data_IF_997411030967
#
_entry.id   IF_997411030967
#
_cell.length_a   1.000
_cell.length_b   1.000
_cell.length_c   1.000
_cell.angle_alpha   90.00
_cell.angle_beta   90.00
_cell.angle_gamma   90.00
#
_symmetry.space_group_name_H-M   'P 1'
#
loop_
_entity.id
_entity.type
_entity.pdbx_description
1 polymer ?
#
# COMPACT_ATOMS: atom_id res chain seq x y z
N UNK A 1 10.74 15.83 -26.31
CA UNK A 1 10.92 15.56 -24.68
C UNK A 1 9.57 15.11 -24.01
N UNK A 2 9.48 13.39 -23.56
CA UNK A 2 8.20 12.82 -23.03
C UNK A 2 8.54 13.36 -21.30
N UNK A 3 8.41 14.50 -21.11
CA UNK A 3 8.33 15.02 -19.26
C UNK A 3 7.42 14.26 -18.96
N UNK A 4 7.18 13.80 -17.42
CA UNK A 4 6.65 13.33 -16.40
C UNK A 4 5.09 12.64 -16.69
N UNK A 5 5.52 11.05 -16.88
CA UNK A 5 4.03 10.77 -16.36
C UNK A 5 3.85 9.96 -15.34
N UNK A 6 4.90 10.46 -14.09
CA UNK A 6 4.93 10.30 -13.10
C UNK A 6 3.68 10.90 -11.90
N UNK A 7 3.51 9.98 -10.53
CA UNK A 7 2.52 10.60 -9.82
C UNK A 7 3.25 10.21 -8.67
N UNK A 8 3.59 11.89 -7.96
CA UNK A 8 4.99 11.51 -6.98
C UNK A 8 4.27 11.75 -5.37
N UNK A 9 4.33 10.70 -4.08
CA UNK A 9 3.78 11.00 -3.16
C UNK A 9 5.13 10.52 -2.08
N UNK A 10 4.54 11.61 -1.02
CA UNK A 10 6.42 11.96 -0.34
C UNK A 10 5.01 11.37 1.04
N UNK A 11 6.07 10.13 1.83
CA UNK A 11 5.62 9.65 2.95
C UNK A 11 5.20 11.06 3.96
N UNK A 12 6.59 11.88 4.36
CA UNK A 12 6.87 13.08 4.60
C UNK A 12 5.42 13.94 4.85
N UNK A 13 4.92 13.62 3.94
CA UNK A 13 3.66 14.96 3.99
C UNK A 13 1.93 14.07 4.77
N UNK A 14 2.00 12.55 4.62
CA UNK A 14 1.64 11.45 5.76
C UNK A 14 1.68 11.82 7.23
N UNK A 15 2.69 11.64 7.31
CA UNK A 15 3.42 11.25 8.85
C UNK A 15 5.06 11.48 9.14
N UNK A 16 5.34 12.39 9.75
CA UNK A 16 6.94 12.68 10.50
C UNK A 16 7.55 11.52 10.73
N UNK A 17 6.72 10.21 11.28
CA UNK A 17 6.88 9.38 12.41
C UNK A 17 5.73 8.43 12.10
N UNK A 18 5.96 7.69 11.09
CA UNK A 18 5.25 6.46 10.85
C UNK A 18 4.53 5.40 11.23
N UNK A 19 3.22 4.78 12.08
CA UNK A 19 3.21 4.14 13.13
C UNK A 19 3.19 2.87 12.43
N UNK A 20 2.84 2.37 13.68
CA UNK A 20 2.47 0.41 14.12
C UNK A 20 2.00 0.07 12.81
N UNK A 21 1.51 -1.43 12.78
CA UNK A 21 1.36 -2.40 11.73
C UNK A 21 -0.50 -1.95 11.54
N UNK A 22 -1.00 -1.73 12.79
CA UNK A 22 -2.68 -1.63 12.69
C UNK A 22 -2.97 -0.88 13.20
N UNK A 23 -4.33 -0.01 12.81
CA UNK A 23 -5.00 1.59 13.47
C UNK A 23 -5.26 0.95 15.02
N UNK A 24 -5.62 -0.21 15.57
CA UNK A 24 -5.66 -0.62 17.04
C UNK A 24 -4.21 -0.25 18.01
N UNK A 25 -3.30 -0.20 17.16
CA UNK A 25 -2.02 0.01 17.70
C UNK A 25 -1.26 0.94 17.67
N UNK A 26 -2.13 2.32 17.01
CA UNK A 26 -1.58 3.75 17.45
C UNK A 26 -2.15 4.12 15.88
N UNK A 27 -1.83 5.97 15.79
CA UNK A 27 -1.79 6.32 14.82
C UNK A 27 -1.08 6.37 13.78
N UNK A 28 -1.13 7.16 12.37
CA UNK A 28 -0.68 6.76 11.21
C UNK A 28 -0.02 5.25 10.86
N UNK A 29 -0.45 4.76 10.82
CA UNK A 29 -0.59 2.93 11.16
C UNK A 29 -0.17 2.74 9.51
N UNK A 30 0.15 1.33 9.06
CA UNK A 30 0.43 1.21 7.42
C UNK A 30 -1.32 0.73 7.07
N UNK A 31 -1.74 0.16 7.94
CA UNK A 31 -3.12 -0.36 7.48
C UNK A 31 -4.34 1.08 7.34
N UNK A 32 -3.60 2.21 8.08
CA UNK A 32 -4.43 3.69 8.17
C UNK A 32 -4.24 3.96 6.44
N UNK A 33 -2.38 4.04 6.08
CA UNK A 33 -2.14 4.61 5.50
C UNK A 33 -2.01 3.58 3.75
N UNK A 34 -2.70 2.52 3.69
CA UNK A 34 -2.98 1.64 3.02
C UNK A 34 -4.71 2.75 2.31
N UNK A 35 -5.24 2.28 3.26
CA UNK A 35 -6.55 2.54 3.11
C UNK A 35 -7.00 4.25 2.95
N UNK A 36 -6.44 5.15 3.78
CA UNK A 36 -7.01 6.44 3.37
C UNK A 36 -5.83 7.25 2.28
N UNK A 37 -4.72 6.55 1.83
CA UNK A 37 -3.85 6.85 0.73
C UNK A 37 -3.63 6.31 -0.34
N UNK A 38 -2.70 5.21 0.18
CA UNK A 38 -2.16 4.07 -1.08
C UNK A 38 -2.78 3.34 -2.20
N UNK A 39 -3.99 3.14 -1.67
CA UNK A 39 -4.80 1.87 -2.68
C UNK A 39 -5.44 3.71 -3.43
N UNK A 40 -6.04 4.38 -3.17
CA UNK A 40 -6.41 5.68 -4.29
C UNK A 40 -5.40 6.34 -4.95
N UNK A 41 -3.89 5.99 -4.65
CA UNK A 41 -2.76 7.08 -4.97
C UNK A 41 -2.31 5.64 -6.63
N UNK A 42 -2.42 4.78 -5.90
CA UNK A 42 -2.34 3.47 -7.10
C UNK A 42 -3.47 3.44 -8.19
N UNK A 43 -4.70 3.30 -7.54
CA UNK A 43 -5.80 3.69 -9.18
C UNK A 43 -5.53 4.87 -9.15
N UNK A 44 -5.43 5.87 -8.99
CA UNK A 44 -5.09 7.20 -9.72
C UNK A 44 -4.03 7.24 -10.84
N UNK A 45 -3.11 6.23 -10.30
CA UNK A 45 -1.85 6.28 -11.46
C UNK A 45 -2.03 5.12 -12.68
N UNK A 46 -2.89 4.13 -11.94
CA UNK A 46 -3.45 3.33 -12.61
C UNK A 46 -4.60 4.08 -14.22
N UNK A 47 -5.42 4.68 -13.75
CA UNK A 47 -5.99 5.00 -14.84
C UNK A 47 -5.70 6.17 -15.40
N UNK A 48 -4.57 7.44 -14.72
CA UNK A 48 -3.71 8.00 -15.36
C UNK A 48 -2.79 7.67 -16.19
N UNK A 49 -2.99 6.37 -16.23
CA UNK A 49 -1.41 5.56 -16.83
C UNK A 49 -0.57 6.31 -16.73
N UNK A 50 -0.38 6.69 -15.37
CA UNK A 50 0.96 6.73 -15.11
C UNK A 50 1.65 6.06 -13.88
N UNK A 51 2.98 6.23 -13.75
CA UNK A 51 3.42 5.42 -13.30
C UNK A 51 3.49 6.37 -11.54
N UNK A 52 3.43 5.40 -10.46
CA UNK A 52 2.97 5.87 -8.85
C UNK A 52 4.73 5.94 -8.37
N UNK A 53 5.42 7.09 -7.59
CA UNK A 53 6.28 6.90 -6.94
C UNK A 53 6.60 7.23 -5.66
N UNK A 54 6.23 6.35 -4.98
CA UNK A 54 6.22 6.66 -3.36
C UNK A 54 8.07 6.83 -2.89
N UNK A 55 7.90 7.72 -2.21
CA UNK A 55 9.11 8.55 -1.76
C UNK A 55 8.88 8.40 -0.37
N UNK A 56 10.22 7.51 0.32
CA UNK A 56 9.59 6.70 1.49
C UNK A 56 11.08 7.84 2.18
N UNK A 57 11.87 8.83 2.07
CA UNK A 57 12.83 9.75 1.89
C UNK A 57 12.20 10.65 3.25
N UNK A 58 12.90 11.28 4.50
CA UNK A 58 12.36 12.02 5.02
C UNK A 58 12.10 11.86 6.54
N UNK A 59 10.85 10.92 6.51
CA UNK A 59 10.25 10.34 7.73
C UNK A 59 11.50 9.80 8.80
N UNK A 60 11.28 10.02 10.36
CA UNK A 60 12.63 9.77 11.28
C UNK A 60 12.68 8.12 11.12
N UNK A 61 11.83 7.17 10.38
CA UNK A 61 12.06 5.49 10.37
C UNK A 61 10.72 4.95 10.06
N UNK A 62 10.99 4.08 9.49
CA UNK A 62 9.80 2.67 9.82
C UNK A 62 9.90 1.67 10.27
N UNK A 63 8.53 1.29 11.12
CA UNK A 63 8.56 -0.04 11.16
C UNK A 63 8.23 -1.05 10.25
N UNK A 64 8.95 -2.11 10.15
CA UNK A 64 9.15 -3.03 9.07
C UNK A 64 7.33 -3.49 9.35
N UNK A 65 6.80 -3.93 10.02
CA UNK A 65 5.45 -3.72 10.13
C UNK A 65 4.49 -2.60 9.51
N UNK A 66 4.58 -1.53 9.06
CA UNK A 66 4.38 -0.46 8.41
C UNK A 66 4.18 -0.99 6.87
N UNK A 67 5.48 -0.93 6.15
CA UNK A 67 5.83 -1.37 4.99
C UNK A 67 4.80 -2.41 4.42
N UNK A 68 5.42 -3.32 5.32
CA UNK A 68 4.85 -4.89 5.38
C UNK A 68 3.28 -4.55 5.06
N UNK A 69 2.32 -4.04 5.98
CA UNK A 69 1.34 -3.90 6.21
C UNK A 69 0.55 -3.36 4.48
N UNK A 70 1.14 -2.07 4.48
CA UNK A 70 1.03 -1.25 3.39
C UNK A 70 0.65 -1.62 2.52
N UNK A 71 1.95 -2.46 2.15
CA UNK A 71 2.22 -2.65 0.30
C UNK A 71 2.01 -3.98 0.86
N UNK A 72 2.09 -4.73 1.33
CA UNK A 72 1.22 -6.23 1.05
C UNK A 72 -0.09 -5.99 0.96
N UNK A 73 -0.83 -5.24 1.62
CA UNK A 73 -2.07 -4.87 1.14
C UNK A 73 -2.45 -4.59 -0.31
N UNK A 74 -1.78 -3.52 -0.36
CA UNK A 74 -1.23 -3.30 -2.24
C UNK A 74 -1.30 -4.49 -3.51
N UNK A 75 -0.60 -5.37 -2.69
CA UNK A 75 0.02 -6.47 -3.43
C UNK A 75 -1.35 -7.57 -3.50
N UNK A 76 -1.98 -7.90 -2.25
CA UNK A 76 -3.18 -8.25 -2.04
C UNK A 76 -4.10 -7.72 -2.92
N UNK A 77 -4.69 -6.77 -3.35
CA UNK A 77 -5.30 -6.17 -4.07
C UNK A 77 -5.67 -5.61 -5.18
N UNK A 78 -4.59 -5.68 -5.81
CA UNK A 78 -3.82 -5.84 -7.33
C UNK A 78 -3.16 -6.44 -7.61
N UNK A 79 -2.94 -7.61 -6.92
CA UNK A 79 -1.29 -8.45 -7.71
C UNK A 79 -0.14 -7.73 -8.40
N UNK A 80 0.77 -8.48 -7.60
CA UNK A 80 2.52 -8.39 -7.73
C UNK A 80 2.69 -7.65 -8.83
N UNK A 81 2.26 -7.99 -10.26
CA UNK A 81 2.35 -7.71 -11.88
C UNK A 81 1.86 -6.35 -11.96
N UNK A 82 0.69 -6.47 -11.37
CA UNK A 82 0.26 -5.25 -11.59
C UNK A 82 1.20 -3.72 -10.80
N UNK A 83 1.19 -4.44 -9.83
CA UNK A 83 2.42 -2.93 -8.61
C UNK A 83 3.17 -2.96 -9.21
N UNK A 84 4.29 -3.79 -9.76
CA UNK A 84 5.39 -3.86 -9.79
C UNK A 84 5.39 -2.60 -10.95
N UNK A 85 4.62 -2.76 -12.00
CA UNK A 85 4.45 -2.05 -13.29
C UNK A 85 3.71 -0.57 -13.00
N UNK A 86 3.20 -0.65 -11.87
CA UNK A 86 3.35 0.97 -11.83
C UNK A 86 3.37 1.94 -10.76
N UNK A 87 3.90 0.73 -9.69
CA UNK A 87 4.40 1.48 -8.26
C UNK A 87 6.29 0.89 -8.50
N UNK A 88 6.85 2.28 -8.61
CA UNK A 88 7.88 2.59 -8.39
C UNK A 88 8.46 3.21 -6.52
N UNK A 89 9.63 2.68 -5.94
CA UNK A 89 9.39 3.33 -4.33
C UNK A 89 11.04 3.87 -4.62
N UNK A 90 11.10 4.94 -3.91
CA UNK A 90 12.46 5.69 -3.63
C UNK A 90 12.42 5.81 -2.34
N UNK A 91 13.68 5.35 -2.04
CA UNK A 91 14.83 5.25 -0.94
C UNK A 91 15.92 5.44 -0.82
N UNK A 92 16.67 6.57 -0.89
CA UNK A 92 17.88 7.40 -0.95
C UNK A 92 18.81 7.36 0.46
N UNK A 93 18.11 7.20 1.26
CA UNK A 93 18.51 7.65 3.30
C UNK A 93 18.50 5.87 3.27
N UNK A 94 17.65 5.34 3.06
CA UNK A 94 18.20 4.20 3.50
C UNK A 94 17.38 2.62 2.88
N UNK A 95 18.02 2.47 1.56
CA UNK A 95 17.95 1.49 0.16
C UNK A 95 17.49 -0.09 0.75
N UNK A 96 17.68 -0.72 1.82
CA UNK A 96 17.59 -1.66 2.37
C UNK A 96 15.71 -1.83 2.54
N UNK A 97 14.93 -0.85 2.29
CA UNK A 97 13.89 -0.52 2.50
C UNK A 97 12.96 -0.93 1.23
N UNK A 98 13.77 -1.07 -0.07
CA UNK A 98 13.69 -1.38 -1.36
C UNK A 98 13.60 -3.15 -1.07
N UNK A 99 14.59 -3.83 -0.40
CA UNK A 99 15.02 -4.88 -0.74
C UNK A 99 13.96 -5.49 0.18
N UNK A 100 13.29 -5.61 1.51
CA UNK A 100 12.23 -5.56 2.25
C UNK A 100 10.87 -5.69 1.28
N UNK A 101 10.80 -4.59 0.66
CA UNK A 101 9.31 -4.74 -0.15
C UNK A 101 9.49 -5.82 -0.93
N UNK A 102 10.53 -5.84 -2.06
CA UNK A 102 10.14 -6.93 -2.62
C UNK A 102 10.12 -8.19 -2.32
N UNK A 103 11.17 -8.36 -0.84
CA UNK A 103 10.39 -9.96 -0.01
C UNK A 103 8.68 -9.83 0.74
N UNK A 104 8.10 -8.54 0.88
CA UNK A 104 7.23 -8.24 1.20
C UNK A 104 6.49 -8.80 -0.45
N UNK A 105 6.26 -8.31 -1.05
CA UNK A 105 5.74 -8.51 -2.36
C UNK A 105 5.33 -10.26 -2.76
N UNK A 106 6.14 -10.95 -2.75
CA UNK A 106 6.27 -12.07 -2.72
C UNK A 106 5.65 -12.69 -2.29
N UNK A 107 5.35 -12.73 -0.77
CA UNK A 107 5.02 -12.89 0.60
C UNK A 107 3.47 -12.87 0.16
N UNK A 108 3.35 -11.61 0.35
CA UNK A 108 1.73 -11.24 -0.04
C UNK A 108 1.08 -11.49 -1.46
N UNK A 109 2.18 -11.92 -2.29
CA UNK A 109 1.60 -12.53 -3.56
C UNK A 109 1.25 -14.10 -3.22
N UNK A 110 1.26 -14.93 -2.83
CA UNK A 110 1.52 -16.30 -2.00
C UNK A 110 0.44 -16.29 -0.83
N UNK A 111 0.28 -14.96 -0.52
CA UNK A 111 -0.93 -14.89 0.55
C UNK A 111 -2.35 -14.75 -0.37
N UNK A 112 -2.23 -13.61 -1.77
CA UNK A 112 -3.39 -13.53 -2.33
C UNK A 112 -3.70 -14.21 -3.05
N UNK A 113 -2.69 -15.21 -3.43
CA UNK A 113 -3.17 -16.64 -4.29
C UNK A 113 -3.79 -17.90 -3.75
N UNK A 114 -3.21 -17.66 -2.13
CA UNK A 114 -4.19 -18.74 -0.95
C UNK A 114 -5.54 -18.39 -0.81
N UNK A 115 -5.85 -17.23 -0.95
CA UNK A 115 -6.97 -16.85 -0.65
C UNK A 115 -6.85 -15.48 1.05
N UNK A 116 -5.97 -15.96 1.30
CA UNK A 116 -5.89 -15.60 2.76
C UNK A 116 -6.29 -13.99 3.30
N UNK A 117 -7.14 -13.09 3.28
CA UNK A 117 -7.12 -11.82 3.33
C UNK A 117 -6.71 -11.10 4.18
N UNK A 118 -6.06 -10.17 4.45
CA UNK A 118 -5.64 -8.76 4.89
C UNK A 118 -6.44 -8.99 6.07
N UNK A 119 -6.24 -8.45 7.67
CA UNK A 119 -6.47 -8.22 8.85
C UNK A 119 -7.04 -6.44 8.25
N UNK A 120 -7.92 -6.28 8.94
CA UNK A 120 -8.41 -4.97 9.15
C UNK A 120 -8.83 -4.90 10.74
N UNK A 121 -8.20 -3.44 11.71
CA UNK A 121 -8.57 -3.38 12.64
C UNK A 121 -9.58 -2.37 13.23
N UNK A 122 -9.68 -1.60 11.99
CA UNK A 122 -11.39 -0.83 12.59
C UNK A 122 -12.04 -0.48 10.77
N UNK A 123 -13.16 -0.02 11.27
CA UNK A 123 -13.88 -0.19 9.13
C UNK A 123 -13.40 0.86 8.46
N UNK A 124 -13.32 1.05 7.39
CA UNK A 124 -12.47 1.75 6.61
C UNK A 124 -13.39 1.81 5.36
N UNK A 125 -13.35 2.97 4.89
CA UNK A 125 -14.47 3.50 3.49
C UNK A 125 -13.93 2.55 2.64
N UNK A 126 -14.96 2.38 1.65
CA UNK A 126 -14.70 1.61 -0.10
C UNK A 126 -13.36 1.35 -0.55
N UNK A 127 -12.73 0.65 -0.86
CA UNK A 127 -11.26 1.18 -1.92
C UNK A 127 -11.17 -0.01 -2.52
N UNK A 128 -10.06 0.23 -3.44
CA UNK A 128 -10.35 -0.28 -5.04
C UNK A 128 -9.42 -1.70 -4.48
N UNK A 129 -10.09 -2.61 -5.65
CA UNK A 129 -9.20 -3.79 -5.57
C UNK A 129 -9.69 -4.20 -7.55
N UNK A 130 -8.22 -4.87 -7.71
CA UNK A 130 -8.27 -5.63 -9.28
C UNK A 130 -8.80 -7.09 -9.29
N UNK A 131 -10.03 -7.34 -9.53
CA UNK A 131 -10.55 -8.62 -10.03
C UNK A 131 -10.78 -8.97 -10.99
N UNK A 132 -10.42 -10.28 -11.77
CA UNK A 132 -11.25 -10.26 -12.57
C UNK A 132 -11.00 -9.43 -14.31
N UNK A 133 -10.03 -8.70 -14.43
CA UNK A 133 -9.39 -8.09 -14.93
C UNK A 133 -10.04 -6.39 -15.13
N UNK A 134 -10.88 -6.36 -13.48
CA UNK A 134 -11.38 -5.49 -13.66
C UNK A 134 -11.44 -4.72 -12.23
N UNK A 135 -11.31 -3.26 -12.63
CA UNK A 135 -10.85 -2.17 -10.86
C UNK A 135 -12.71 -2.04 -10.34
N UNK A 136 -13.06 -2.54 -9.08
CA UNK A 136 -14.11 -2.53 -8.28
C UNK A 136 -14.01 -1.70 -6.97
N UNK A 137 -14.26 -0.72 -6.75
CA UNK A 137 -14.43 0.11 -5.54
C UNK A 137 -15.63 -0.27 -4.70
N UNK A 138 -15.31 -1.24 -3.29
CA UNK A 138 -16.55 -1.32 -2.63
C UNK A 138 -15.72 -1.58 -0.94
N UNK A 139 -16.95 -1.74 -0.04
CA UNK A 139 -16.09 -2.14 0.96
C UNK A 139 -16.16 -3.69 1.17
N UNK A 140 -14.71 -4.21 1.27
CA UNK A 140 -14.38 -5.62 1.15
C UNK A 140 -14.50 -6.59 2.35
N UNK A 141 -14.24 -6.25 3.00
CA UNK A 141 -14.08 -6.86 4.66
C UNK A 141 -14.78 -5.71 5.71
N UNK A 142 -15.55 -6.04 6.74
CA UNK A 142 -16.40 -5.68 7.26
C UNK A 142 -15.38 -6.26 8.83
N UNK A 143 -15.65 -5.60 9.61
CA UNK A 143 -15.09 -5.64 11.19
C UNK A 143 -16.64 -6.83 11.62
N UNK A 144 -16.14 -8.39 12.11
CA UNK A 144 -17.11 -9.14 12.99
C UNK A 144 -17.23 -8.67 14.26
N UNK A 145 -18.78 -7.78 14.33
CA UNK A 145 -19.00 -7.54 15.62
C UNK A 145 -19.26 -8.70 16.31
N UNK A 146 -17.88 -8.86 17.59
CA UNK A 146 -17.77 -10.35 17.97
C UNK A 146 -19.46 -10.30 18.97
N UNK A 147 -19.92 -11.63 18.63
CA UNK A 147 -20.93 -11.86 19.51
C UNK A 147 -20.26 -11.76 20.87
#
# INVERSE_FOLDING_TARGET
METKNELIFKIMSYSQSPGPRYCDQGDDSGEDFYHSILNYKFYQAYNEKKTLIIDLDGPDGYASSFLDEAFGNLVYDFGKELVENILKVKSEEEPEWIEMLNDTYEEWEKRRKGGKAPKITIEHPEWYRFMNNKLTQKQWIHLSSGK
#
